data_IF_873297824212
#
_entry.id   IF_873297824212
#
_cell.length_a   1.000
_cell.length_b   1.000
_cell.length_c   1.000
_cell.angle_alpha   90.00
_cell.angle_beta   90.00
_cell.angle_gamma   90.00
#
_symmetry.space_group_name_H-M   'P 1'
#
loop_
_entity.id
_entity.type
_entity.pdbx_description
1 polymer ?
#
# COMPACT_ATOMS: atom_id res chain seq x y z
N UNK A 1 31.84 -23.15 -7.80
CA UNK A 1 33.27 -23.93 -7.43
C UNK A 1 32.09 -25.39 -6.87
N UNK A 2 32.41 -26.12 -7.95
CA UNK A 2 31.29 -27.44 -7.33
C UNK A 2 31.81 -28.02 -6.03
N UNK A 3 30.47 -28.48 -5.32
CA UNK A 3 30.60 -28.65 -3.68
C UNK A 3 31.19 -30.08 -4.37
N UNK A 4 32.36 -30.74 -3.89
CA UNK A 4 32.78 -32.16 -3.43
C UNK A 4 32.16 -32.65 -2.52
N UNK A 5 31.33 -33.98 -2.32
CA UNK A 5 30.43 -34.53 -1.49
C UNK A 5 31.34 -35.26 -0.72
N UNK A 6 30.42 -34.63 0.41
CA UNK A 6 31.04 -34.25 1.67
C UNK A 6 31.92 -35.75 2.50
N UNK A 7 31.48 -36.87 1.89
CA UNK A 7 31.79 -38.00 2.03
C UNK A 7 33.64 -38.51 1.47
N UNK A 8 33.68 -37.84 -0.20
CA UNK A 8 34.82 -37.84 -0.40
C UNK A 8 36.32 -37.34 -0.05
N UNK A 9 35.64 -35.92 0.63
CA UNK A 9 36.78 -35.15 1.32
C UNK A 9 37.39 -36.05 2.74
N UNK A 10 36.30 -35.75 3.13
CA UNK A 10 36.90 -37.14 4.78
C UNK A 10 37.35 -38.22 4.19
N UNK A 11 37.75 -39.15 3.31
CA UNK A 11 38.58 -39.91 2.98
C UNK A 11 39.46 -39.64 2.90
N UNK A 12 39.83 -38.15 2.03
CA UNK A 12 41.01 -38.19 1.33
C UNK A 12 41.87 -37.07 2.59
N UNK A 13 41.21 -36.62 3.40
CA UNK A 13 41.89 -36.66 4.54
C UNK A 13 41.90 -37.50 5.36
N UNK A 14 41.82 -38.77 5.56
CA UNK A 14 41.98 -39.89 6.13
C UNK A 14 43.26 -40.22 5.91
N UNK A 15 42.94 -40.46 4.22
CA UNK A 15 44.87 -41.15 3.74
C UNK A 15 45.76 -39.97 3.78
N UNK A 16 45.52 -38.96 3.93
CA UNK A 16 46.77 -38.04 3.93
C UNK A 16 46.90 -37.68 5.05
N UNK A 17 46.49 -38.17 6.17
CA UNK A 17 46.55 -38.08 7.76
C UNK A 17 47.32 -39.71 7.70
N UNK A 18 47.25 -40.62 7.59
CA UNK A 18 47.78 -41.99 7.46
C UNK A 18 49.04 -41.83 6.85
N UNK A 19 49.52 -41.09 6.00
CA UNK A 19 50.71 -40.74 4.79
C UNK A 19 51.48 -39.72 5.94
N UNK A 20 50.72 -38.86 6.16
CA UNK A 20 51.61 -38.30 7.04
C UNK A 20 51.82 -39.04 8.15
N UNK A 21 51.41 -39.51 9.42
CA UNK A 21 51.64 -41.00 10.15
C UNK A 21 52.98 -41.70 10.03
N UNK A 22 52.85 -42.39 8.84
CA UNK A 22 54.00 -43.35 8.41
C UNK A 22 55.17 -42.71 8.03
N UNK A 23 55.12 -41.44 7.12
CA UNK A 23 56.43 -40.37 6.89
C UNK A 23 57.21 -40.34 8.62
N UNK A 24 56.40 -39.79 9.65
CA UNK A 24 57.26 -39.59 10.80
C UNK A 24 57.68 -40.73 10.64
N UNK A 25 56.83 -42.04 11.02
CA UNK A 25 57.37 -42.93 11.66
C UNK A 25 58.64 -43.86 11.06
N UNK A 26 58.39 -43.75 9.49
CA UNK A 26 59.61 -44.16 8.45
C UNK A 26 61.07 -43.82 8.78
N UNK A 27 60.36 -42.12 8.53
CA UNK A 27 61.94 -41.25 8.44
C UNK A 27 62.37 -40.29 9.45
N UNK A 28 61.66 -40.19 10.39
CA UNK A 28 61.87 -39.85 11.87
C UNK A 28 62.70 -38.28 11.34
N UNK A 29 63.55 -37.59 12.79
CA UNK A 29 64.19 -36.74 12.60
C UNK A 29 62.76 -35.23 12.78
N UNK A 30 63.47 -33.90 13.09
CA UNK A 30 63.01 -33.10 13.40
C UNK A 30 61.88 -31.89 12.50
N UNK A 31 62.24 -32.29 10.71
CA UNK A 31 61.66 -31.94 10.11
C UNK A 31 60.33 -32.52 9.67
N UNK A 32 60.71 -34.07 9.90
CA UNK A 32 58.93 -34.90 9.74
C UNK A 32 57.86 -34.55 10.86
N UNK A 33 58.78 -34.33 12.13
CA UNK A 33 57.98 -33.87 13.14
C UNK A 33 57.26 -32.59 13.07
N UNK A 34 57.83 -31.62 12.20
CA UNK A 34 57.57 -30.35 12.26
C UNK A 34 56.02 -30.23 11.13
N UNK A 35 56.26 -31.33 10.22
CA UNK A 35 55.32 -30.86 9.37
C UNK A 35 53.52 -31.98 9.95
N UNK A 36 54.07 -32.67 10.81
CA UNK A 36 53.29 -33.44 11.25
C UNK A 36 52.15 -33.07 12.44
N UNK A 37 52.96 -31.92 12.99
CA UNK A 37 52.67 -30.91 14.19
C UNK A 37 51.72 -29.83 13.28
N UNK A 38 51.89 -29.36 12.31
CA UNK A 38 51.66 -28.43 11.43
C UNK A 38 50.18 -28.97 10.78
N UNK A 39 50.10 -30.29 10.63
CA UNK A 39 49.02 -30.91 9.91
C UNK A 39 48.02 -31.20 10.76
N UNK A 40 48.42 -31.67 12.36
CA UNK A 40 47.62 -31.62 13.32
C UNK A 40 46.87 -30.08 13.60
N UNK A 41 47.99 -29.34 13.92
CA UNK A 41 47.53 -28.35 14.24
C UNK A 41 46.23 -27.49 13.44
N UNK A 42 46.47 -27.40 11.77
CA UNK A 42 45.60 -27.35 10.97
C UNK A 42 44.37 -28.10 10.94
N UNK A 43 44.63 -29.84 10.71
CA UNK A 43 43.56 -30.67 10.89
C UNK A 43 42.39 -30.13 12.69
N UNK A 44 43.00 -29.51 13.59
CA UNK A 44 42.39 -29.48 14.50
C UNK A 44 41.83 -27.84 14.68
N UNK A 45 42.72 -27.01 14.02
CA UNK A 45 41.84 -25.77 13.50
C UNK A 45 40.44 -26.22 12.38
N UNK A 46 40.73 -26.92 11.72
CA UNK A 46 39.65 -27.01 10.61
C UNK A 46 38.20 -27.68 11.59
N UNK A 47 38.46 -28.29 12.26
CA UNK A 47 37.49 -29.47 13.29
C UNK A 47 36.84 -28.10 14.30
N UNK A 48 37.54 -27.43 14.95
CA UNK A 48 37.05 -26.48 15.90
C UNK A 48 35.97 -25.35 15.07
N UNK A 49 36.91 -25.00 14.02
CA UNK A 49 35.82 -23.97 13.02
C UNK A 49 34.87 -25.08 12.42
N UNK A 50 33.93 -26.01 12.95
CA UNK A 50 33.11 -26.26 12.22
C UNK A 50 31.76 -25.78 13.54
N UNK A 51 32.37 -25.69 14.85
CA UNK A 51 31.64 -25.01 15.75
C UNK A 51 32.03 -23.55 16.24
N UNK A 52 31.87 -23.17 15.11
CA UNK A 52 31.71 -21.35 14.91
C UNK A 52 30.43 -20.93 15.51
N UNK A 53 29.36 -22.09 15.42
CA UNK A 53 28.40 -21.42 15.90
C UNK A 53 27.24 -20.34 15.27
N UNK A 54 27.53 -20.35 14.10
CA UNK A 54 26.75 -19.21 13.56
C UNK A 54 25.60 -19.72 12.73
N UNK A 55 25.41 -21.22 12.81
CA UNK A 55 24.26 -22.01 12.73
C UNK A 55 22.81 -21.88 13.72
N UNK A 56 23.31 -21.38 15.00
CA UNK A 56 22.47 -20.92 15.27
C UNK A 56 22.33 -19.78 16.22
N UNK A 57 22.64 -18.60 15.23
CA UNK A 57 22.39 -17.33 15.17
C UNK A 57 21.34 -16.70 15.66
N UNK A 58 20.72 -15.98 16.32
CA UNK A 58 19.66 -15.20 16.75
C UNK A 58 19.92 -14.20 16.47
N UNK A 59 19.02 -13.39 16.11
CA UNK A 59 18.38 -11.96 15.97
C UNK A 59 17.20 -11.54 16.05
N UNK A 60 16.71 -9.65 16.31
CA UNK A 60 16.23 -9.10 16.75
C UNK A 60 15.77 -7.69 15.53
N UNK A 61 15.12 -7.90 15.26
CA UNK A 61 14.73 -6.24 14.12
C UNK A 61 13.76 -5.50 14.82
N UNK A 62 14.49 -4.22 14.81
CA UNK A 62 13.91 -3.01 15.61
C UNK A 62 13.61 -1.64 14.26
N UNK A 63 12.12 -1.74 13.89
CA UNK A 63 12.23 -0.51 13.29
C UNK A 63 12.32 0.63 13.53
N UNK A 64 12.87 1.40 12.91
CA UNK A 64 13.18 2.72 13.29
C UNK A 64 12.18 3.89 12.87
N UNK A 65 11.32 4.81 13.93
CA UNK A 65 10.31 5.39 13.86
C UNK A 65 10.46 6.54 12.98
N UNK A 66 10.28 6.21 11.98
CA UNK A 66 10.05 7.41 10.85
C UNK A 66 9.11 7.47 9.66
N UNK A 67 8.54 8.49 9.86
CA UNK A 67 7.15 8.96 9.30
C UNK A 67 5.94 8.24 9.83
N UNK A 68 5.19 8.67 10.35
CA UNK A 68 3.91 8.09 11.12
C UNK A 68 3.61 7.84 12.52
N UNK A 69 2.68 8.44 13.14
CA UNK A 69 2.90 8.65 14.71
C UNK A 69 2.02 6.93 15.19
N UNK A 70 2.15 6.06 14.23
CA UNK A 70 1.37 4.73 14.70
C UNK A 70 2.28 3.82 14.16
N UNK A 71 3.25 3.97 13.32
CA UNK A 71 3.60 2.73 12.79
C UNK A 71 3.50 2.60 11.26
N UNK A 72 2.73 3.47 10.64
CA UNK A 72 2.16 3.21 9.66
C UNK A 72 3.18 4.23 8.63
N UNK A 73 3.45 3.10 7.33
CA UNK A 73 4.55 4.13 6.85
C UNK A 73 3.74 4.81 5.38
N UNK A 74 3.94 5.33 5.12
CA UNK A 74 3.37 6.28 3.53
C UNK A 74 4.30 5.75 2.85
N UNK A 75 3.84 5.00 1.01
CA UNK A 75 4.78 5.43 0.17
C UNK A 75 5.47 6.01 -0.20
N UNK A 76 6.69 6.14 -0.68
CA UNK A 76 7.68 6.82 -1.38
C UNK A 76 8.77 7.07 0.24
N UNK A 77 8.22 6.90 1.64
CA UNK A 77 9.28 6.62 2.60
C UNK A 77 10.14 5.54 2.66
N UNK A 78 11.24 5.70 3.27
CA UNK A 78 12.49 4.60 3.35
C UNK A 78 12.24 4.30 5.09
N UNK A 79 12.60 3.26 5.11
CA UNK A 79 12.24 2.01 6.21
C UNK A 79 14.14 2.04 6.75
N UNK A 80 14.00 2.38 7.60
CA UNK A 80 15.14 2.20 8.48
C UNK A 80 15.01 1.20 9.40
N UNK A 81 16.48 -0.01 9.11
CA UNK A 81 16.12 -1.41 10.23
C UNK A 81 17.39 -1.28 11.12
N UNK A 82 16.96 -1.90 11.93
CA UNK A 82 18.38 -2.12 13.40
C UNK A 82 17.76 -3.38 13.21
N UNK A 83 18.94 -4.01 12.94
CA UNK A 83 19.57 -5.68 12.73
C UNK A 83 19.74 -5.61 14.99
N UNK A 84 19.46 -6.86 15.47
CA UNK A 84 20.74 -6.59 16.73
C UNK A 84 20.51 -8.26 16.96
N UNK A 85 22.05 -8.67 16.74
CA UNK A 85 22.28 -10.47 16.92
C UNK A 85 23.43 -11.12 17.59
N UNK A 86 23.30 -12.28 17.94
CA UNK A 86 23.85 -13.28 18.83
C UNK A 86 24.02 -13.99 18.25
N UNK A 87 25.31 -14.74 18.06
CA UNK A 87 26.47 -15.63 17.55
C UNK A 87 26.40 -16.28 19.08
N UNK A 88 26.18 -17.30 19.12
CA UNK A 88 26.11 -18.48 20.24
C UNK A 88 27.41 -19.31 19.93
N UNK A 89 28.54 -19.71 20.93
CA UNK A 89 29.50 -20.47 21.05
C UNK A 89 30.77 -19.81 21.65
N UNK A 90 32.12 -19.90 21.08
CA UNK A 90 33.25 -19.79 21.66
C UNK A 90 34.29 -19.55 20.43
N UNK A 91 33.72 -19.66 19.30
CA UNK A 91 35.08 -19.54 18.10
C UNK A 91 35.09 -18.15 17.64
N UNK A 92 36.20 -17.51 17.47
CA UNK A 92 36.28 -16.42 16.73
C UNK A 92 35.81 -16.06 15.43
N UNK A 93 34.94 -15.07 15.11
CA UNK A 93 34.85 -14.13 13.90
C UNK A 93 35.21 -13.49 13.37
N UNK A 94 35.80 -13.12 12.37
CA UNK A 94 36.42 -12.22 11.81
C UNK A 94 35.84 -11.23 11.66
N UNK A 95 34.59 -11.72 10.80
CA UNK A 95 33.34 -10.89 10.32
C UNK A 95 32.03 -11.53 10.59
N UNK A 96 30.77 -11.13 9.72
CA UNK A 96 29.72 -11.22 9.68
C UNK A 96 28.81 -11.04 8.80
N UNK A 97 28.31 -11.64 7.42
CA UNK A 97 27.81 -10.99 6.32
C UNK A 97 26.15 -11.41 6.73
N UNK A 98 25.44 -10.23 6.63
CA UNK A 98 24.50 -10.61 6.98
C UNK A 98 23.76 -10.08 5.67
N UNK A 99 22.55 -10.89 5.15
CA UNK A 99 21.85 -10.85 4.01
C UNK A 99 20.32 -10.86 4.73
N UNK A 100 19.77 -9.85 4.31
CA UNK A 100 18.09 -9.23 4.24
C UNK A 100 17.59 -9.24 3.06
N UNK A 101 16.32 -9.67 3.05
CA UNK A 101 15.35 -9.66 1.91
C UNK A 101 13.92 -9.09 2.13
N UNK A 102 13.93 -7.78 1.93
CA UNK A 102 12.04 -7.44 1.93
C UNK A 102 11.60 -7.93 1.00
N UNK A 103 10.31 -8.09 0.99
CA UNK A 103 9.20 -9.28 0.00
C UNK A 103 7.96 -8.36 0.23
N UNK A 104 7.51 -7.32 -1.46
CA UNK A 104 6.28 -6.77 -1.36
C UNK A 104 5.18 -7.91 -1.54
N UNK A 105 3.60 -8.76 -1.03
CA UNK A 105 2.83 -8.86 -0.61
C UNK A 105 2.46 -9.37 -1.94
N UNK A 106 2.06 -8.24 -2.64
CA UNK A 106 0.80 -8.29 -3.88
C UNK A 106 1.66 -8.00 -5.28
N UNK A 107 2.99 -8.02 -5.03
CA UNK A 107 4.10 -7.74 -6.37
C UNK A 107 5.19 -8.63 -5.95
N UNK A 108 5.86 -8.28 -7.03
CA UNK A 108 7.60 -9.15 -7.33
C UNK A 108 8.60 -8.28 -6.61
N UNK A 109 8.49 -7.28 -6.05
CA UNK A 109 9.26 -6.31 -5.62
C UNK A 109 10.03 -6.97 -4.39
N UNK A 110 11.13 -7.37 -4.94
CA UNK A 110 12.47 -7.93 -3.50
C UNK A 110 13.59 -6.97 -3.62
N UNK A 111 13.64 -6.38 -2.01
CA UNK A 111 14.93 -5.70 -2.27
C UNK A 111 15.65 -6.43 -1.57
N UNK A 112 17.15 -6.87 -1.63
CA UNK A 112 18.34 -7.44 -1.07
C UNK A 112 18.83 -6.39 -0.64
N UNK A 113 19.38 -6.59 0.56
CA UNK A 113 20.90 -5.99 1.60
C UNK A 113 21.94 -7.03 2.10
N UNK A 114 22.45 -6.65 2.01
CA UNK A 114 24.21 -7.21 2.02
C UNK A 114 25.01 -6.40 3.43
N UNK A 115 24.90 -6.38 4.69
CA UNK A 115 25.53 -5.70 5.82
C UNK A 115 26.51 -6.84 6.07
N UNK A 116 27.63 -5.98 6.63
CA UNK A 116 28.58 -6.89 7.52
C UNK A 116 29.06 -6.35 8.96
N UNK A 117 28.96 -7.15 9.60
CA UNK A 117 30.14 -6.67 10.76
C UNK A 117 30.37 -7.62 11.90
N UNK A 118 31.40 -6.74 12.81
CA UNK A 118 32.41 -7.44 13.70
C UNK A 118 31.78 -7.91 14.89
N UNK A 119 31.91 -8.88 15.38
CA UNK A 119 30.76 -9.22 16.52
C UNK A 119 31.74 -8.62 17.78
N UNK A 120 31.21 -7.99 18.56
CA UNK A 120 31.97 -7.49 19.68
C UNK A 120 32.70 -8.98 21.02
N UNK A 121 32.99 -8.67 21.49
CA UNK A 121 33.49 -9.77 23.07
C UNK A 121 32.39 -10.89 23.43
N UNK A 122 31.35 -10.16 23.41
CA UNK A 122 30.07 -11.05 23.83
C UNK A 122 29.04 -11.75 22.59
N UNK A 123 30.29 -11.73 21.37
CA UNK A 123 29.52 -11.89 20.03
C UNK A 123 28.42 -11.68 19.41
N UNK A 124 28.38 -10.56 19.67
CA UNK A 124 27.16 -9.98 19.52
C UNK A 124 27.51 -8.62 18.66
N UNK A 125 26.04 -8.30 18.01
CA UNK A 125 26.35 -7.28 16.78
C UNK A 125 25.19 -6.36 16.39
N UNK A 126 25.77 -5.37 16.04
CA UNK A 126 23.97 -4.56 15.35
C UNK A 126 24.64 -4.06 14.08
N UNK A 127 23.93 -3.69 13.18
CA UNK A 127 23.66 -3.03 11.98
C UNK A 127 23.03 -2.54 11.60
N UNK A 128 22.51 -1.25 10.97
CA UNK A 128 21.45 -0.18 10.65
C UNK A 128 22.15 -0.35 9.14
N UNK A 129 20.45 0.26 8.24
CA UNK A 129 20.04 -0.38 7.41
C UNK A 129 19.33 0.48 6.80
N UNK A 130 18.77 1.47 5.38
CA UNK A 130 17.66 2.07 4.98
C UNK A 130 17.04 1.38 3.63
N UNK A 131 16.03 1.39 3.53
CA UNK A 131 15.45 0.78 2.55
C UNK A 131 15.69 1.77 1.34
N UNK A 132 15.44 1.14 -0.25
CA UNK A 132 14.70 1.86 -0.87
C UNK A 132 13.48 2.22 -0.74
N UNK A 133 13.27 3.37 -1.42
CA UNK A 133 11.71 3.88 -1.23
C UNK A 133 10.18 2.88 -1.22
N UNK A 134 9.57 2.53 -0.72
CA UNK A 134 8.29 1.80 -0.67
C UNK A 134 7.38 1.89 -0.91
N UNK A 135 7.05 1.64 -2.17
CA UNK A 135 5.68 1.30 -2.82
C UNK A 135 4.29 1.00 -1.87
N UNK A 136 3.14 1.44 -1.96
CA UNK A 136 2.20 1.49 -1.33
C UNK A 136 1.91 -0.87 -1.13
N UNK A 137 1.87 -1.32 0.03
CA UNK A 137 1.57 -2.64 -0.38
C UNK A 137 1.83 -3.24 1.51
N UNK A 138 1.60 -4.14 1.47
CA UNK A 138 2.10 -5.46 2.47
C UNK A 138 3.73 -5.68 2.24
N UNK A 139 4.34 -5.73 3.00
CA UNK A 139 5.84 -6.34 3.14
C UNK A 139 6.25 -7.06 4.10
N UNK A 140 7.02 -8.26 3.65
CA UNK A 140 7.48 -9.49 5.33
C UNK A 140 8.88 -9.45 4.79
N UNK A 141 9.97 -9.27 5.51
CA UNK A 141 10.83 -10.26 5.77
C UNK A 141 10.81 -11.68 5.26
N UNK A 142 11.77 -11.82 4.89
CA UNK A 142 12.48 -13.42 4.58
C UNK A 142 13.40 -13.61 5.80
N UNK A 143 13.75 -15.14 5.69
CA UNK A 143 14.60 -15.67 6.92
C UNK A 143 16.14 -14.41 6.59
N UNK A 144 16.53 -14.52 7.35
CA UNK A 144 18.14 -13.46 7.58
C UNK A 144 18.82 -14.32 7.48
N UNK A 145 19.41 -14.54 6.07
CA UNK A 145 20.83 -15.48 5.98
C UNK A 145 22.20 -14.90 6.50
N UNK A 146 22.88 -15.28 7.32
CA UNK A 146 24.20 -14.55 7.75
C UNK A 146 25.22 -15.77 7.35
N UNK A 147 26.42 -15.28 7.35
CA UNK A 147 27.32 -15.76 6.79
C UNK A 147 28.60 -15.40 7.05
N UNK A 148 29.61 -16.03 7.28
CA UNK A 148 31.30 -15.69 7.86
C UNK A 148 32.19 -16.56 7.49
N UNK A 149 33.33 -16.00 6.88
CA UNK A 149 34.11 -17.03 6.46
C UNK A 149 35.42 -17.28 7.06
N UNK A 150 35.96 -17.90 7.27
CA UNK A 150 37.57 -17.78 7.64
C UNK A 150 38.82 -17.08 7.63
N UNK A 151 39.78 -16.50 8.51
CA UNK A 151 41.01 -15.64 8.03
C UNK A 151 41.64 -16.01 6.83
N UNK A 152 41.66 -17.57 6.35
CA UNK A 152 41.85 -17.98 5.41
C UNK A 152 41.03 -18.10 4.61
N UNK A 153 40.14 -17.82 3.97
CA UNK A 153 39.02 -17.89 3.21
C UNK A 153 38.57 -19.58 2.81
N UNK A 154 39.22 -20.45 3.32
CA UNK A 154 38.82 -21.93 3.47
C UNK A 154 37.51 -22.29 3.74
N UNK A 155 36.78 -21.75 4.50
CA UNK A 155 35.40 -22.40 4.57
C UNK A 155 34.77 -21.52 4.47
N UNK A 156 33.55 -21.55 4.80
CA UNK A 156 31.70 -20.52 4.48
C UNK A 156 31.09 -21.81 5.72
N UNK A 157 30.64 -20.76 6.78
CA UNK A 157 29.68 -21.18 7.51
C UNK A 157 28.46 -20.11 7.39
N UNK A 158 26.86 -20.82 7.80
CA UNK A 158 26.07 -20.51 7.19
C UNK A 158 25.01 -20.83 8.24
N UNK A 159 24.70 -19.12 8.40
CA UNK A 159 23.17 -19.80 10.10
C UNK A 159 22.10 -18.82 9.32
N UNK A 160 20.99 -18.88 9.88
CA UNK A 160 20.07 -18.11 9.29
C UNK A 160 18.99 -18.14 10.60
N UNK A 161 17.68 -17.17 10.64
CA UNK A 161 17.19 -16.84 11.59
C UNK A 161 16.14 -16.38 10.98
N UNK A 162 14.79 -16.45 11.55
CA UNK A 162 13.62 -16.09 11.25
C UNK A 162 12.70 -15.35 12.60
N UNK A 163 12.29 -14.21 11.67
CA UNK A 163 11.32 -13.19 13.05
C UNK A 163 10.50 -12.57 11.86
N UNK A 164 9.17 -13.07 12.50
CA UNK A 164 7.99 -12.63 11.81
C UNK A 164 7.46 -11.20 11.91
N UNK A 165 7.84 -10.19 10.67
CA UNK A 165 7.50 -8.77 11.02
C UNK A 165 6.45 -8.45 9.84
N UNK A 166 5.70 -7.85 10.04
CA UNK A 166 4.78 -7.55 8.33
C UNK A 166 5.01 -5.69 8.77
N UNK A 167 4.75 -5.25 7.95
CA UNK A 167 5.13 -3.83 7.07
C UNK A 167 3.88 -3.59 6.47
N UNK A 168 3.19 -2.76 6.74
CA UNK A 168 1.91 -1.65 5.79
C UNK A 168 2.11 -0.43 5.27
N UNK A 169 2.41 -0.18 3.93
CA UNK A 169 2.77 0.92 3.41
C UNK A 169 1.35 1.22 2.90
N UNK A 170 0.68 2.44 3.68
CA UNK A 170 -0.14 3.18 2.84
C UNK A 170 0.18 3.97 1.48
N UNK A 171 -0.88 4.68 0.59
CA UNK A 171 -1.11 5.02 -0.47
C UNK A 171 -0.07 6.34 0.33
N UNK A 172 0.48 7.33 -0.60
CA UNK A 172 0.92 8.53 -0.32
C UNK A 172 -0.59 9.44 -0.47
N UNK A 173 -0.43 10.74 0.56
CA UNK A 173 -1.55 11.61 0.23
C UNK A 173 -0.83 12.57 0.15
N UNK A 174 -1.65 14.05 -0.25
CA UNK A 174 -1.29 15.04 -0.12
C UNK A 174 -3.13 15.83 0.59
N UNK A 175 -2.79 17.00 1.18
CA UNK A 175 -3.50 17.36 2.00
C UNK A 175 -3.94 18.19 1.28
N UNK A 176 -5.37 18.01 0.71
CA UNK A 176 -6.11 19.16 0.23
C UNK A 176 -7.31 19.86 1.16
N UNK A 177 -7.64 21.47 1.39
CA UNK A 177 -7.91 22.32 1.56
C UNK A 177 -9.56 22.36 1.18
N UNK A 178 -9.50 22.39 0.23
CA UNK A 178 -10.79 23.09 -0.21
C UNK A 178 -10.84 22.18 -1.96
N UNK A 179 -11.83 22.13 -2.25
CA UNK A 179 -12.32 21.29 -3.29
C UNK A 179 -13.50 22.28 -4.02
N UNK A 180 -13.40 23.16 -5.31
CA UNK A 180 -13.90 24.32 -5.19
C UNK A 180 -15.60 23.36 -5.96
N UNK A 181 -15.54 22.32 -6.48
CA UNK A 181 -17.08 22.01 -6.92
C UNK A 181 -18.07 21.42 -5.54
N UNK A 182 -17.05 20.88 -4.45
CA UNK A 182 -17.92 20.57 -3.32
C UNK A 182 -18.51 22.07 -3.08
N UNK A 183 -17.78 23.42 -2.75
CA UNK A 183 -18.38 24.55 -2.93
C UNK A 183 -19.79 24.88 -3.58
N UNK A 184 -19.75 24.73 -5.22
CA UNK A 184 -20.53 24.95 -5.80
C UNK A 184 -21.92 23.75 -5.38
N UNK A 185 -22.12 22.66 -4.93
CA UNK A 185 -22.72 21.85 -4.49
C UNK A 185 -23.41 22.25 -2.76
N UNK A 186 -22.60 23.94 -2.33
CA UNK A 186 -22.65 23.96 -1.20
C UNK A 186 -22.68 25.58 -0.58
N UNK A 187 -23.30 26.50 -1.64
CA UNK A 187 -23.17 27.97 -1.59
C UNK A 187 -24.17 28.25 -2.74
N UNK A 188 -25.39 27.82 -2.35
CA UNK A 188 -26.94 28.70 -2.22
C UNK A 188 -27.52 29.04 -3.13
N UNK A 189 -27.28 28.14 -4.58
CA UNK A 189 -28.41 28.02 -5.91
C UNK A 189 -29.30 26.93 -6.04
N UNK A 190 -29.38 25.85 -5.75
CA UNK A 190 -29.59 24.40 -5.42
C UNK A 190 -30.13 23.49 -4.07
N UNK A 191 -29.53 24.74 -2.58
CA UNK A 191 -29.74 24.36 -1.65
C UNK A 191 -31.01 24.31 -1.18
N UNK A 192 -32.13 25.71 -1.52
CA UNK A 192 -33.66 25.33 -1.29
C UNK A 192 -34.49 24.38 -1.67
N UNK A 193 -34.14 24.18 -2.71
CA UNK A 193 -34.92 23.05 -3.58
C UNK A 193 -34.61 21.44 -3.51
N UNK A 194 -33.06 21.45 -3.19
CA UNK A 194 -32.23 20.51 -3.30
C UNK A 194 -32.05 19.45 -1.86
N UNK A 195 -32.04 20.79 -0.82
CA UNK A 195 -32.21 19.56 0.23
C UNK A 195 -33.57 18.98 1.05
N UNK A 196 -34.39 18.57 0.14
CA UNK A 196 -35.13 17.92 -0.33
C UNK A 196 -35.01 17.02 -0.98
N UNK A 197 -34.29 16.84 -2.22
CA UNK A 197 -34.13 15.86 -3.26
C UNK A 197 -32.61 15.11 -3.07
N UNK A 198 -31.66 15.40 -1.73
CA UNK A 198 -30.63 14.84 -1.39
C UNK A 198 -30.55 13.65 0.21
N UNK A 199 -31.67 14.43 0.84
CA UNK A 199 -31.91 13.98 1.77
C UNK A 199 -33.08 12.53 2.06
N UNK A 200 -33.51 11.48 1.68
CA UNK A 200 -34.67 10.64 1.57
C UNK A 200 -34.98 10.77 2.92
N UNK A 201 -36.40 11.25 2.99
CA UNK A 201 -36.81 11.11 4.08
C UNK A 201 -37.75 9.45 4.34
N UNK A 202 -36.69 9.04 5.62
CA UNK A 202 -37.40 7.70 5.65
C UNK A 202 -38.68 8.02 6.11
N UNK A 203 -39.43 6.56 6.71
CA UNK A 203 -40.89 6.30 6.98
C UNK A 203 -40.37 6.40 8.65
N UNK A 204 -39.74 6.84 9.01
CA UNK A 204 -39.37 6.58 10.42
C UNK A 204 -39.94 7.83 10.89
N UNK A 205 -40.67 8.07 11.81
CA UNK A 205 -40.67 9.69 12.78
C UNK A 205 -39.69 10.10 13.35
N UNK A 206 -39.25 10.79 13.25
CA UNK A 206 -37.74 11.43 14.15
C UNK A 206 -38.54 12.19 15.39
N UNK A 207 -39.82 12.44 15.25
CA UNK A 207 -40.09 13.76 16.02
C UNK A 207 -41.29 14.31 15.24
N UNK A 208 -41.87 15.51 16.00
CA UNK A 208 -43.20 15.85 15.67
C UNK A 208 -43.42 17.53 16.27
N UNK A 209 -43.39 18.56 14.80
CA UNK A 209 -43.23 19.69 15.06
C UNK A 209 -44.52 20.28 14.63
N UNK A 210 -44.55 21.63 14.70
CA UNK A 210 -45.31 22.50 14.16
C UNK A 210 -45.84 22.75 13.22
N UNK A 211 -47.00 22.63 12.57
CA UNK A 211 -48.08 22.51 11.06
C UNK A 211 -47.56 23.99 10.74
N UNK A 212 -46.47 23.93 9.47
CA UNK A 212 -46.71 24.72 8.53
C UNK A 212 -47.56 24.78 7.68
N UNK A 213 -48.36 25.96 6.96
CA UNK A 213 -48.83 26.23 5.83
C UNK A 213 -48.55 25.39 4.20
N UNK A 214 -48.83 24.50 4.31
CA UNK A 214 -47.98 23.82 2.72
C UNK A 214 -47.99 22.17 3.15
N UNK A 215 -47.65 21.59 4.75
CA UNK A 215 -47.34 20.44 4.67
C UNK A 215 -48.13 19.73 4.31
N UNK A 216 -48.13 18.40 4.10
CA UNK A 216 -48.91 17.47 3.22
C UNK A 216 -50.24 17.27 4.51
N UNK A 217 -51.34 16.93 3.83
CA UNK A 217 -52.04 16.22 4.90
C UNK A 217 -51.67 14.92 6.24
N UNK A 218 -51.59 14.11 5.37
CA UNK A 218 -50.78 12.85 5.24
C UNK A 218 -49.59 12.78 6.16
N UNK A 219 -48.56 13.70 6.10
CA UNK A 219 -47.76 14.45 7.56
C UNK A 219 -48.35 14.74 8.77
N UNK A 220 -49.79 14.80 8.80
CA UNK A 220 -50.50 15.50 10.00
C UNK A 220 -50.21 14.44 11.08
N UNK A 221 -49.53 14.64 12.35
CA UNK A 221 -49.72 13.77 13.41
C UNK A 221 -51.16 14.20 14.26
N UNK A 222 -52.11 13.48 13.99
CA UNK A 222 -53.49 12.95 14.65
C UNK A 222 -53.44 13.22 16.20
N UNK A 223 -52.51 12.30 17.10
CA UNK A 223 -53.07 11.85 18.07
C UNK A 223 -52.11 13.46 19.15
N UNK A 224 -51.15 13.53 18.27
CA UNK A 224 -50.31 14.86 18.67
C UNK A 224 -51.21 16.18 18.51
N UNK A 225 -51.81 16.57 17.60
CA UNK A 225 -52.81 17.58 17.14
C UNK A 225 -53.94 17.20 17.73
N UNK A 226 -54.50 16.50 18.40
CA UNK A 226 -55.86 15.86 19.42
C UNK A 226 -55.79 16.12 21.15
N UNK A 227 -54.09 15.70 21.57
CA UNK A 227 -53.49 16.31 22.33
C UNK A 227 -53.33 17.80 23.22
N UNK A 228 -52.26 18.43 21.92
CA UNK A 228 -52.26 19.90 21.91
C UNK A 228 -53.33 20.65 21.41
N UNK A 229 -54.23 20.25 20.93
CA UNK A 229 -55.44 21.71 19.93
C UNK A 229 -54.55 22.26 18.98
N UNK A 230 -53.70 22.03 18.86
CA UNK A 230 -52.64 22.77 17.62
C UNK A 230 -52.83 21.83 16.70
N UNK A 231 -52.07 21.87 15.49
CA UNK A 231 -51.75 20.99 14.01
C UNK A 231 -50.64 20.63 14.39
N UNK A 232 -49.72 19.66 14.12
CA UNK A 232 -48.88 19.15 14.58
C UNK A 232 -48.35 18.35 12.87
N UNK A 233 -47.28 18.04 12.58
CA UNK A 233 -46.61 17.29 11.76
C UNK A 233 -45.75 16.69 12.33
N UNK A 234 -45.38 15.12 11.36
CA UNK A 234 -44.76 14.27 11.70
C UNK A 234 -43.30 14.83 10.95
N UNK A 235 -42.49 14.99 11.56
CA UNK A 235 -41.20 14.96 11.28
C UNK A 235 -40.36 13.83 11.05
N UNK A 236 -40.28 13.30 9.77
CA UNK A 236 -39.36 12.10 9.50
C UNK A 236 -37.54 12.31 9.54
N UNK A 237 -37.37 11.28 10.14
CA UNK A 237 -35.36 11.05 10.04
C UNK A 237 -35.31 11.78 8.44
N UNK A 238 -34.23 12.22 8.02
CA UNK A 238 -33.39 12.94 6.39
C UNK A 238 -32.57 12.21 6.80
N UNK A 239 -32.03 11.09 5.78
CA UNK A 239 -31.06 9.86 5.52
C UNK A 239 -29.68 11.01 4.55
N UNK A 240 -29.04 10.99 5.55
CA UNK A 240 -28.10 12.01 4.23
C UNK A 240 -27.10 10.80 3.07
N UNK A 241 -27.60 11.16 2.23
CA UNK A 241 -26.73 10.32 0.90
C UNK A 241 -25.29 10.52 0.54
N UNK A 242 -24.81 9.65 0.26
CA UNK A 242 -23.88 9.94 -0.37
C UNK A 242 -23.08 11.35 -1.69
N UNK A 243 -22.85 12.24 -1.17
CA UNK A 243 -22.40 13.92 -1.99
C UNK A 243 -21.70 13.50 -2.74
N UNK A 244 -21.29 12.49 -2.78
CA UNK A 244 -20.31 12.38 -3.95
C UNK A 244 -19.54 11.08 -3.58
N UNK A 245 -19.48 10.32 -4.98
CA UNK A 245 -18.60 8.81 -4.77
C UNK A 245 -17.70 8.74 -5.96
N UNK A 246 -16.15 8.45 -5.17
CA UNK A 246 -15.18 8.54 -5.91
C UNK A 246 -15.22 6.77 -6.39
N UNK A 247 -14.72 7.14 -7.73
CA UNK A 247 -14.58 5.68 -8.46
C UNK A 247 -13.26 5.97 -8.95
N UNK A 248 -12.34 4.15 -8.33
CA UNK A 248 -10.85 3.99 -8.78
C UNK A 248 -10.86 3.91 -9.88
N UNK A 249 -10.58 3.79 -10.79
CA UNK A 249 -10.02 3.25 -11.85
C UNK A 249 -9.21 1.89 -12.03
N UNK A 250 -9.37 0.16 -11.84
CA UNK A 250 -8.28 -0.20 -11.81
C UNK A 250 -8.05 -1.08 -13.10
N UNK A 251 -8.54 -0.86 -14.39
CA UNK A 251 -8.59 -1.29 -15.45
C UNK A 251 -6.64 -1.60 -15.91
N UNK A 252 -6.70 -2.67 -16.03
CA UNK A 252 -5.28 -3.41 -16.05
C UNK A 252 -4.31 -2.49 -17.53
N UNK A 253 -5.47 -2.63 -18.31
CA UNK A 253 -4.87 -1.92 -19.78
C UNK A 253 -5.31 -0.23 -20.13
N UNK A 254 -5.44 0.15 -19.24
CA UNK A 254 -5.84 1.90 -19.08
C UNK A 254 -4.40 2.30 -18.45
N UNK A 255 -3.69 1.95 -18.32
CA UNK A 255 -2.14 1.83 -17.31
C UNK A 255 -1.30 1.89 -17.78
N UNK A 256 -0.82 2.60 -18.63
CA UNK A 256 0.64 2.16 -19.47
C UNK A 256 1.91 2.05 -18.39
N UNK A 257 1.71 2.58 -17.30
CA UNK A 257 2.87 1.67 -15.62
C UNK A 257 2.39 2.02 -14.60
N UNK A 258 2.77 1.78 -14.01
CA UNK A 258 2.73 1.25 -12.43
C UNK A 258 2.71 2.49 -11.71
N UNK A 259 3.13 3.10 -11.95
CA UNK A 259 3.36 5.01 -11.18
C UNK A 259 2.50 5.73 -11.34
N UNK A 260 1.74 5.69 -12.72
CA UNK A 260 0.31 5.86 -13.18
C UNK A 260 -0.92 5.67 -11.96
N UNK A 261 -0.74 4.42 -12.13
CA UNK A 261 -1.71 3.85 -11.17
C UNK A 261 -1.25 4.16 -9.96
N UNK A 262 -0.25 3.84 -9.17
CA UNK A 262 0.27 4.92 -7.81
C UNK A 262 -0.52 6.34 -7.61
N UNK A 263 -0.18 6.93 -8.55
CA UNK A 263 -0.57 8.43 -8.68
C UNK A 263 -2.15 8.31 -8.61
N UNK A 264 -2.93 7.35 -9.22
CA UNK A 264 -4.75 7.09 -9.32
C UNK A 264 -4.95 6.99 -7.55
N UNK A 265 -4.33 6.16 -7.51
CA UNK A 265 -4.44 5.06 -5.71
C UNK A 265 -4.60 6.62 -4.90
N UNK A 266 -3.10 7.05 -5.16
CA UNK A 266 -2.52 8.25 -4.12
C UNK A 266 -3.69 10.09 -3.86
N UNK A 267 -4.00 9.81 -5.27
CA UNK A 267 -5.32 11.00 -5.43
C UNK A 267 -6.82 10.55 -4.98
N UNK A 268 -7.22 9.90 -5.19
CA UNK A 268 -8.23 9.08 -4.56
C UNK A 268 -8.65 9.05 -3.39
N UNK A 269 -7.54 8.27 -2.65
CA UNK A 269 -7.23 8.41 -1.49
C UNK A 269 -6.52 10.15 -0.83
N UNK A 270 -6.64 10.72 -1.37
CA UNK A 270 -6.18 11.95 -0.98
C UNK A 270 -7.31 12.55 -1.16
N UNK A 271 -8.38 12.59 -1.84
CA UNK A 271 -10.27 12.94 -1.99
C UNK A 271 -10.62 12.71 -0.96
N UNK A 272 -10.48 11.27 -0.69
CA UNK A 272 -11.25 10.59 0.49
C UNK A 272 -10.75 11.23 1.90
N UNK A 273 -9.52 11.02 1.95
CA UNK A 273 -9.12 12.16 3.36
C UNK A 273 -9.64 13.26 3.47
N UNK A 274 -9.99 14.26 2.49
CA UNK A 274 -10.69 15.17 2.13
C UNK A 274 -12.29 15.37 2.48
N UNK A 275 -12.94 14.22 2.07
CA UNK A 275 -14.02 13.76 2.51
C UNK A 275 -14.44 13.76 3.84
N UNK A 276 -13.53 12.52 4.37
CA UNK A 276 -13.68 12.12 5.77
C UNK A 276 -13.29 13.41 6.65
N UNK A 277 -12.97 14.05 6.47
CA UNK A 277 -11.92 15.21 7.90
C UNK A 277 -13.07 16.14 7.49
N UNK A 278 -13.92 16.32 6.53
CA UNK A 278 -14.73 17.55 6.68
C UNK A 278 -16.15 17.19 6.77
N UNK A 279 -16.46 15.51 6.94
CA UNK A 279 -17.40 14.93 7.89
C UNK A 279 -18.75 14.61 6.63
N UNK A 280 -18.15 15.27 5.22
CA UNK A 280 -18.84 14.81 3.55
C UNK A 280 -19.34 13.25 3.98
N UNK A 281 -20.63 12.91 3.20
CA UNK A 281 -20.97 12.34 2.77
C UNK A 281 -20.48 10.91 1.70
N UNK A 282 -19.19 10.49 1.80
CA UNK A 282 -18.50 10.05 0.51
C UNK A 282 -18.76 8.39 0.11
N UNK A 283 -19.24 7.68 -0.99
CA UNK A 283 -18.98 6.89 -1.24
C UNK A 283 -17.89 6.78 -2.16
N UNK A 284 -17.23 5.28 -1.95
CA UNK A 284 -15.68 5.01 -2.92
C UNK A 284 -16.23 3.11 -3.36
N UNK A 285 -15.89 3.31 -4.91
CA UNK A 285 -15.67 2.38 -5.51
C UNK A 285 -14.47 2.28 -6.24
N UNK A 286 -14.02 0.78 -5.96
CA UNK A 286 -12.61 0.32 -6.38
C UNK A 286 -13.56 -0.98 -8.00
N UNK A 287 -12.46 -0.11 -8.83
CA UNK A 287 -13.25 -1.09 -10.12
C UNK A 287 -12.10 -1.24 -10.71
N UNK A 288 -11.54 -2.84 -10.20
CA UNK A 288 -10.84 -3.46 -10.48
C UNK A 288 -11.66 -5.46 -11.08
N UNK A 289 -10.45 -6.38 -10.67
CA UNK A 289 -11.39 -7.59 -10.68
C UNK A 289 -12.46 -7.66 -9.91
N UNK A 290 -12.37 -7.62 -8.99
CA UNK A 290 -13.51 -7.53 -7.84
C UNK A 290 -13.69 -6.12 -7.92
N UNK A 291 -15.02 -5.67 -7.96
CA UNK A 291 -15.76 -4.84 -7.72
C UNK A 291 -16.27 -4.49 -5.91
N UNK A 292 -15.18 -3.62 -5.08
CA UNK A 292 -15.52 -3.41 -3.70
C UNK A 292 -15.62 -2.05 -3.75
N UNK A 293 -16.76 -2.06 -2.59
CA UNK A 293 -17.99 -0.29 -2.93
C UNK A 293 -17.63 -0.11 -1.01
N UNK A 294 -17.53 0.83 -1.03
CA UNK A 294 -17.97 1.59 0.84
C UNK A 294 -18.78 2.83 0.42
N UNK A 295 -19.21 3.16 1.80
CA UNK A 295 -20.38 4.17 2.05
C UNK A 295 -21.61 3.84 0.93
N UNK A 296 -21.78 2.66 0.79
CA UNK A 296 -23.29 2.58 -0.06
C UNK A 296 -24.50 2.89 0.57
N UNK A 297 -25.35 3.45 0.38
CA UNK A 297 -26.76 3.30 1.00
C UNK A 297 -26.46 3.97 2.54
N UNK A 298 -27.26 3.28 3.16
CA UNK A 298 -27.08 3.72 4.77
C UNK A 298 -26.07 3.26 5.07
N UNK A 299 -25.15 3.04 4.42
CA UNK A 299 -23.77 2.32 5.65
C UNK A 299 -23.03 3.74 5.43
N UNK A 300 -21.90 4.59 6.50
CA UNK A 300 -21.08 5.26 5.85
C UNK A 300 -19.57 4.51 6.07
N UNK A 301 -18.84 5.25 5.26
CA UNK A 301 -17.57 4.82 5.02
C UNK A 301 -16.57 4.49 5.93
N UNK A 302 -16.60 2.99 6.09
CA UNK A 302 -15.62 2.45 7.48
C UNK A 302 -14.02 3.04 6.64
N UNK A 303 -13.33 3.77 7.48
CA UNK A 303 -12.38 4.59 7.09
C UNK A 303 -11.21 3.57 7.32
N UNK A 304 -10.74 2.06 8.11
CA UNK A 304 -9.69 1.77 8.99
C UNK A 304 -10.03 0.57 6.74
N UNK A 305 -11.00 0.08 7.22
CA UNK A 305 -11.55 -1.02 5.70
C UNK A 305 -11.35 -0.63 4.32
N UNK A 306 -11.86 0.36 3.92
CA UNK A 306 -11.09 1.33 3.25
C UNK A 306 -9.85 1.53 2.93
N UNK A 307 -8.83 1.51 3.88
CA UNK A 307 -7.82 1.69 4.20
C UNK A 307 -6.49 0.48 3.77
N UNK A 308 -7.29 -0.32 4.45
CA UNK A 308 -6.95 -1.93 4.22
C UNK A 308 -7.20 -2.30 2.74
N UNK A 309 -8.48 -2.00 2.15
CA UNK A 309 -8.39 -2.03 1.15
C UNK A 309 -7.60 -1.48 -0.11
N UNK A 310 -7.26 -0.36 0.04
CA UNK A 310 -6.18 0.36 -0.79
C UNK A 310 -4.98 0.26 -0.60
N UNK A 311 -4.57 -0.67 0.47
CA UNK A 311 -3.21 -0.84 0.88
C UNK A 311 -2.52 -1.85 -0.39
N UNK A 312 -3.87 -2.86 -0.77
CA UNK A 312 -3.50 -4.65 -1.52
C UNK A 312 -4.55 -3.60 -3.10
N UNK A 313 -4.25 -3.05 -3.08
CA UNK A 313 -5.04 -2.78 -4.67
C UNK A 313 -3.62 -2.58 -5.45
N UNK A 314 -3.98 -3.16 -7.15
CA UNK A 314 -3.29 -3.48 -7.92
C UNK A 314 -4.59 -3.10 -9.40
N UNK A 315 -3.65 -2.65 -10.16
CA UNK A 315 -4.09 -2.52 -11.87
C UNK A 315 -4.56 -3.70 -12.24
N UNK A 316 -5.97 -4.48 -11.74
CA UNK A 316 -6.06 -5.85 -11.93
C UNK A 316 -7.11 -6.14 -12.82
N UNK A 317 -8.17 -5.28 -13.13
CA UNK A 317 -9.41 -4.81 -13.79
C UNK A 317 -8.97 -5.78 -15.31
N UNK A 318 -9.87 -5.93 -15.70
CA UNK A 318 -10.14 -6.49 -17.51
C UNK A 318 -11.47 -5.86 -17.74
N UNK A 319 -12.33 -5.64 -17.19
CA UNK A 319 -13.59 -4.81 -18.08
C UNK A 319 -13.74 -3.73 -17.79
N UNK A 320 -14.72 -2.78 -19.08
CA UNK A 320 -14.82 -2.06 -19.50
C UNK A 320 -15.46 -1.04 -18.26
N UNK A 321 -14.90 0.48 -18.25
CA UNK A 321 -15.11 1.06 -16.94
C UNK A 321 -16.77 1.30 -16.96
N UNK A 322 -17.44 1.37 -18.20
CA UNK A 322 -19.19 1.10 -18.67
C UNK A 322 -20.10 0.47 -17.82
N UNK A 323 -19.43 -1.21 -18.04
CA UNK A 323 -19.91 -2.09 -17.39
C UNK A 323 -20.18 -2.42 -15.89
N UNK A 324 -18.68 -2.11 -15.58
CA UNK A 324 -18.84 -1.91 -13.85
C UNK A 324 -19.55 -0.19 -13.36
N UNK A 325 -19.50 0.66 -14.05
CA UNK A 325 -20.50 1.70 -13.36
C UNK A 325 -21.95 1.43 -13.70
N UNK A 326 -22.45 1.12 -14.53
CA UNK A 326 -23.67 0.64 -14.49
C UNK A 326 -24.21 -0.85 -13.81
N UNK A 327 -23.42 -1.52 -13.24
CA UNK A 327 -23.86 -2.13 -11.75
C UNK A 327 -23.58 -1.52 -10.48
N UNK A 328 -22.79 -0.67 -11.22
CA UNK A 328 -22.26 0.54 -9.79
C UNK A 328 -23.34 1.79 -9.34
N UNK A 329 -23.95 2.03 -10.70
CA UNK A 329 -25.01 2.83 -10.64
C UNK A 329 -26.22 2.74 -9.15
N UNK A 330 -26.33 1.48 -9.61
CA UNK A 330 -27.79 0.96 -8.67
C UNK A 330 -27.72 0.88 -7.34
N UNK A 331 -26.66 1.09 -6.71
CA UNK A 331 -26.22 0.86 -5.26
C UNK A 331 -26.37 2.31 -5.01
N UNK A 332 -26.07 3.60 -5.64
CA UNK A 332 -26.00 4.51 -5.25
C UNK A 332 -27.44 5.21 -5.41
N UNK A 333 -27.74 6.16 -4.61
CA UNK A 333 -29.03 6.83 -4.61
C UNK A 333 -28.59 8.01 -5.92
N UNK A 334 -29.79 8.77 -6.40
CA UNK A 334 -29.88 9.55 -7.17
C UNK A 334 -29.55 10.86 -6.46
N UNK A 335 -28.67 11.80 -7.55
CA UNK A 335 -28.44 12.95 -7.10
C UNK A 335 -26.93 12.81 -6.25
N UNK A 336 -26.24 11.17 -6.50
CA UNK A 336 -25.09 11.95 -5.87
C UNK A 336 -24.13 11.87 -7.24
N UNK A 337 -22.71 12.52 -7.21
CA UNK A 337 -21.92 13.42 -7.91
C UNK A 337 -20.71 12.41 -8.05
N UNK A 338 -20.45 11.87 -9.23
CA UNK A 338 -19.73 10.71 -9.09
C UNK A 338 -18.35 11.80 -9.53
N UNK A 339 -16.63 11.14 -9.34
CA UNK A 339 -16.03 11.67 -9.30
C UNK A 339 -14.63 10.11 -10.14
N UNK A 340 -14.76 10.19 -11.67
CA UNK A 340 -13.62 9.41 -12.03
C UNK A 340 -12.13 9.35 -11.64
N UNK A 341 -11.38 8.36 -10.99
CA UNK A 341 -10.08 8.53 -11.22
C UNK A 341 -9.75 8.02 -12.22
N UNK A 342 -9.18 8.39 -13.39
CA UNK A 342 -8.76 7.22 -14.35
C UNK A 342 -7.23 7.80 -15.62
N UNK A 343 -6.56 7.00 -16.26
CA UNK A 343 -6.02 7.97 -17.06
C UNK A 343 -6.64 7.87 -18.70
N UNK A 344 -7.86 6.91 -18.76
CA UNK A 344 -8.43 7.13 -19.88
C UNK A 344 -9.17 7.59 -20.95
N UNK A 345 -8.77 8.08 -21.41
CA UNK A 345 -9.39 9.26 -22.87
C UNK A 345 -10.09 8.45 -23.64
N UNK A 346 -10.68 7.39 -23.55
CA UNK A 346 -11.84 6.55 -24.37
C UNK A 346 -12.94 6.68 -24.35
N UNK A 347 -13.66 6.12 -25.38
CA UNK A 347 -14.90 6.77 -25.98
C UNK A 347 -16.26 6.13 -24.84
N UNK A 348 -15.18 4.72 -24.43
CA UNK A 348 -16.01 3.97 -23.71
C UNK A 348 -16.44 4.78 -21.74
N UNK A 349 -15.00 5.51 -21.94
CA UNK A 349 -15.07 6.23 -20.43
C UNK A 349 -16.11 7.36 -20.70
N UNK A 350 -16.24 8.12 -21.68
CA UNK A 350 -17.43 9.18 -21.64
C UNK A 350 -18.73 8.32 -21.92
N UNK A 351 -19.07 7.21 -22.40
CA UNK A 351 -20.20 6.47 -22.52
C UNK A 351 -20.66 6.08 -21.17
N UNK A 352 -19.98 5.76 -20.41
CA UNK A 352 -19.84 5.58 -18.85
C UNK A 352 -20.47 6.67 -17.64
N UNK A 353 -19.62 7.64 -18.34
CA UNK A 353 -19.71 9.04 -17.56
C UNK A 353 -21.23 9.71 -17.87
N UNK A 354 -21.45 9.30 -19.04
CA UNK A 354 -22.60 9.92 -19.62
C UNK A 354 -24.13 8.94 -19.15
N UNK A 355 -23.73 7.65 -18.38
CA UNK A 355 -24.52 6.82 -17.69
C UNK A 355 -24.74 7.30 -16.48
N UNK A 356 -23.39 7.52 -15.91
CA UNK A 356 -23.90 8.54 -14.61
C UNK A 356 -24.56 9.57 -14.72
N UNK A 357 -24.26 10.69 -15.52
CA UNK A 357 -24.77 12.08 -15.80
C UNK A 357 -26.37 12.21 -15.94
N UNK A 358 -27.10 10.62 -16.35
CA UNK A 358 -28.38 11.25 -16.84
C UNK A 358 -29.24 11.06 -15.08
N UNK A 359 -28.20 10.09 -14.02
CA UNK A 359 -28.97 10.48 -12.31
C UNK A 359 -28.65 12.58 -11.64
N UNK A 360 -28.80 13.31 -12.82
CA UNK A 360 -28.69 15.01 -12.67
C UNK A 360 -27.65 15.53 -12.03
N UNK A 361 -26.36 15.20 -11.87
CA UNK A 361 -25.30 15.99 -11.42
C UNK A 361 -24.12 15.69 -12.91
N UNK A 362 -23.64 16.60 -12.56
CA UNK A 362 -22.91 16.86 -13.92
C UNK A 362 -21.14 15.45 -12.99
N UNK A 363 -20.50 14.71 -14.28
CA UNK A 363 -19.72 13.67 -13.08
C UNK A 363 -17.97 15.02 -13.41
N UNK A 364 -17.20 14.53 -12.91
CA UNK A 364 -16.23 15.10 -12.51
C UNK A 364 -15.17 13.89 -13.01
N UNK A 365 -13.83 14.06 -13.82
CA UNK A 365 -12.71 13.15 -13.94
C UNK A 365 -11.70 14.21 -14.09
N UNK A 366 -11.02 13.41 -12.92
CA UNK A 366 -9.05 13.57 -12.25
C UNK A 366 -8.51 12.38 -13.71
N UNK A 367 -8.08 13.01 -14.92
CA UNK A 367 -7.27 12.32 -15.65
C UNK A 367 -6.20 12.41 -14.96
N UNK A 368 -5.73 11.14 -14.94
CA UNK A 368 -4.17 10.59 -14.40
C UNK A 368 -3.12 10.95 -16.17
N UNK A 369 -2.33 11.89 -15.87
CA UNK A 369 -1.39 11.98 -16.85
C UNK A 369 -0.35 11.40 -17.04
N UNK A 370 0.14 9.83 -17.84
CA UNK A 370 1.35 9.49 -18.00
C UNK A 370 2.84 10.17 -18.70
N UNK A 371 3.63 10.16 -17.79
CA UNK A 371 4.78 10.38 -18.61
C UNK A 371 5.88 9.46 -19.73
N UNK A 372 4.95 8.47 -19.95
CA UNK A 372 6.01 7.75 -20.97
C UNK A 372 5.88 8.09 -21.93
N UNK A 373 7.45 7.86 -22.85
CA UNK A 373 7.44 8.03 -24.54
C UNK A 373 6.08 8.12 -25.58
N UNK A 374 5.37 6.74 -25.11
CA UNK A 374 4.09 6.39 -25.46
C UNK A 374 2.95 7.14 -24.95
N UNK A 375 3.10 8.31 -24.59
CA UNK A 375 2.06 9.69 -23.62
C UNK A 375 1.12 9.88 -25.05
N UNK A 376 -0.17 10.02 -24.48
CA UNK A 376 -1.33 10.84 -25.44
C UNK A 376 -0.74 11.63 -25.73
N UNK A 377 -0.95 12.19 -27.21
CA UNK A 377 -0.62 13.33 -27.72
C UNK A 377 -1.55 14.83 -26.99
N UNK A 378 -1.03 15.82 -26.59
CA UNK A 378 -1.57 16.84 -26.33
C UNK A 378 -3.11 17.23 -26.90
N UNK A 379 -3.07 16.69 -28.04
CA UNK A 379 -4.18 17.12 -28.74
C UNK A 379 -5.31 16.40 -28.58
N UNK A 380 -5.04 15.18 -27.88
CA UNK A 380 -6.02 14.40 -27.44
C UNK A 380 -7.03 14.88 -25.83
N UNK A 381 -5.73 15.04 -25.09
CA UNK A 381 -6.87 15.91 -24.04
C UNK A 381 -7.22 17.21 -24.07
N UNK A 382 -6.97 17.88 -25.44
CA UNK A 382 -7.44 19.40 -25.61
C UNK A 382 -8.93 18.71 -26.19
N UNK A 383 -9.02 17.91 -26.83
CA UNK A 383 -10.33 17.22 -27.43
C UNK A 383 -11.36 16.76 -26.62
N UNK A 384 -10.63 16.06 -25.33
CA UNK A 384 -11.52 15.85 -24.06
C UNK A 384 -11.62 16.87 -23.01
N UNK A 385 -11.01 17.80 -22.86
CA UNK A 385 -11.42 19.02 -22.33
C UNK A 385 -12.50 19.89 -23.09
N UNK A 386 -12.49 19.87 -24.74
CA UNK A 386 -13.54 20.62 -25.34
C UNK A 386 -15.08 19.36 -24.79
N UNK A 387 -14.82 18.43 -25.34
CA UNK A 387 -15.59 16.99 -24.77
C UNK A 387 -16.84 17.66 -23.15
N UNK A 388 -15.79 17.43 -22.83
CA UNK A 388 -16.08 17.99 -20.68
C UNK A 388 -16.86 19.31 -20.90
N UNK A 389 -16.26 20.73 -21.67
CA UNK A 389 -16.43 21.97 -21.23
C UNK A 389 -18.28 22.20 -21.78
N UNK A 390 -17.81 21.31 -23.13
CA UNK A 390 -19.31 21.50 -24.07
C UNK A 390 -20.53 21.03 -23.02
N UNK A 391 -20.17 19.95 -22.43
CA UNK A 391 -21.20 19.34 -21.33
C UNK A 391 -21.48 19.83 -19.96
N UNK A 392 -20.73 21.03 -19.53
CA UNK A 392 -20.37 21.25 -18.23
C UNK A 392 -20.29 19.78 -17.30
N UNK A 393 -19.42 19.61 -17.86
CA UNK A 393 -18.62 18.80 -16.74
C UNK A 393 -16.97 19.00 -16.32
N UNK A 394 -16.82 18.60 -15.31
CA UNK A 394 -15.25 18.87 -15.09
C UNK A 394 -14.26 18.21 -15.19
N UNK A 395 -13.15 18.72 -15.76
CA UNK A 395 -11.99 17.62 -16.03
C UNK A 395 -10.63 18.73 -15.49
N UNK A 396 -10.09 17.67 -14.59
CA UNK A 396 -8.57 17.99 -14.35
C UNK A 396 -7.51 17.19 -14.33
N UNK A 397 -6.57 17.39 -14.79
CA UNK A 397 -5.32 16.45 -15.40
C UNK A 397 -4.01 16.39 -14.70
N UNK A 398 -3.28 15.78 -13.83
CA UNK A 398 -2.31 15.48 -13.08
C UNK A 398 -1.53 14.77 -13.80
N UNK A 399 -0.06 15.15 -13.49
CA UNK A 399 1.05 14.58 -13.66
C UNK A 399 1.76 13.97 -12.32
N UNK A 400 1.42 14.66 -11.35
CA UNK A 400 2.56 14.43 -10.01
C UNK A 400 1.34 15.24 -9.12
N UNK A 401 1.46 14.35 -7.75
CA UNK A 401 0.45 14.19 -6.64
C UNK A 401 0.51 16.10 -6.43
N UNK A 402 1.55 16.34 -6.20
CA UNK A 402 2.08 17.89 -5.56
C UNK A 402 0.92 18.61 -6.84
N UNK A 403 0.83 18.57 -7.72
CA UNK A 403 -0.62 19.60 -8.46
C UNK A 403 -1.81 19.24 -8.30
N UNK A 404 -2.12 18.23 -7.54
CA UNK A 404 -3.60 18.21 -7.32
C UNK A 404 -4.15 18.98 -6.83
N UNK A 405 -3.68 19.94 -5.43
CA UNK A 405 -4.52 20.71 -4.71
C UNK A 405 -4.38 21.88 -5.60
N UNK A 406 -3.51 22.11 -6.13
CA UNK A 406 -3.59 23.69 -7.53
C UNK A 406 -4.93 23.37 -8.59
N UNK A 407 -4.35 21.88 -8.89
CA UNK A 407 -5.71 21.59 -9.87
C UNK A 407 -7.34 21.70 -9.13
N UNK A 408 -7.27 21.47 -8.43
CA UNK A 408 -9.05 21.53 -7.32
C UNK A 408 -9.48 22.38 -6.79
N UNK A 409 -8.43 23.59 -6.14
CA UNK A 409 -8.51 24.31 -5.39
C UNK A 409 -8.79 26.29 -6.69
N UNK A 410 -7.53 26.22 -7.35
CA UNK A 410 -7.71 27.22 -7.97
C UNK A 410 -8.61 27.15 -9.52
N UNK A 411 -8.78 26.27 -10.04
CA UNK A 411 -9.48 25.30 -10.80
C UNK A 411 -8.77 25.89 -12.55
N UNK A 412 -8.58 24.89 -13.03
CA UNK A 412 -7.98 24.94 -14.38
C UNK A 412 -8.31 26.52 -14.80
N UNK A 413 -7.30 26.95 -15.13
CA UNK A 413 -6.66 28.26 -16.12
C UNK A 413 -7.12 27.63 -17.56
#
# INVERSE_FOLDING_TARGET
MKRLPQVRFGWFCGILYLMALSFVVFQGGKTSLMLFVIMNGLGLYLLLGRWSGIGGIQGKRALGAGFGQDGLFAAGSRLKVRLQMHVPGFWPLPYVIVRERLVRLSGSDLQEYELSFVPDYKRRGQVEYESAPLRRGRYKFLETKCSTRDIFGLFEHQGAFREELQIKVLPRTVELQEWRHLRKARTGQIEQRASSLWARETTQIDGVRDYIHGDRMSRIHWNATARTGQWKSKEYEREALPRFVIVLDRRAGAYRSAEAFELAVSTATSLLNLALRRGMPVGFVSAGKDIAWFGAGKMPVNRELLMEHLIDVEADGEDALDRVLRKTAEKFEAGASYVLVSPSMEDETLFALEGLSARRTGPSHIHIAERTPQAEPPERLQQWARTFRGRQWELCSITRLEDLPKALEAGTA
#
